data_IF_569416992524
#
_entry.id   IF_569416992524
#
_cell.length_a   1.000
_cell.length_b   1.000
_cell.length_c   1.000
_cell.angle_alpha   90.00
_cell.angle_beta   90.00
_cell.angle_gamma   90.00
#
_symmetry.space_group_name_H-M   'P 1'
#
loop_
_entity.id
_entity.type
_entity.pdbx_description
1 polymer ?
#
# COMPACT_ATOMS: atom_id res chain seq x y z
N UNK A 1 -7.73 -13.04 22.88
CA UNK A 1 -9.04 -11.96 23.05
C UNK A 1 -8.26 -10.44 22.31
N UNK A 2 -7.66 -10.11 21.42
CA UNK A 2 -7.68 -8.86 21.44
C UNK A 2 -8.08 -7.23 21.75
N UNK A 3 -8.26 -6.83 22.41
CA UNK A 3 -9.38 -6.30 22.90
C UNK A 3 -9.07 -4.79 22.36
N UNK A 4 -10.54 -3.84 21.35
CA UNK A 4 -10.19 -3.16 20.27
C UNK A 4 -10.17 -1.97 21.47
N UNK A 5 -9.47 -0.90 21.87
CA UNK A 5 -9.25 0.16 22.08
C UNK A 5 -10.16 1.52 21.65
N UNK A 6 -11.00 1.89 22.26
CA UNK A 6 -11.85 3.34 22.03
C UNK A 6 -10.92 4.66 21.52
N UNK A 7 -10.48 5.20 20.29
CA UNK A 7 -9.96 6.31 20.39
C UNK A 7 -8.55 5.63 19.32
N UNK A 8 -7.96 4.33 19.71
CA UNK A 8 -7.04 3.96 18.78
C UNK A 8 -7.42 3.03 17.73
N UNK A 9 -8.16 2.03 17.88
CA UNK A 9 -8.75 1.06 16.89
C UNK A 9 -10.28 1.60 16.46
N UNK A 10 -10.73 2.30 16.68
CA UNK A 10 -12.59 2.83 16.80
C UNK A 10 -12.64 4.02 17.21
N UNK A 11 -13.71 4.89 16.43
CA UNK A 11 -13.94 6.40 17.32
C UNK A 11 -15.27 6.08 16.98
N UNK A 12 -16.07 6.75 17.65
CA UNK A 12 -17.70 7.14 17.99
C UNK A 12 -17.56 8.28 16.83
N UNK A 13 -19.02 8.36 15.62
CA UNK A 13 -18.60 10.15 15.14
C UNK A 13 -20.33 9.74 14.56
N UNK A 14 -21.06 10.53 15.05
CA UNK A 14 -22.11 10.78 15.10
C UNK A 14 -23.40 9.60 15.11
N UNK A 15 -22.83 8.90 16.25
CA UNK A 15 -23.95 7.74 16.72
C UNK A 15 -23.13 6.02 15.62
N UNK A 16 -21.52 6.83 15.02
CA UNK A 16 -22.05 5.46 13.88
C UNK A 16 -20.46 5.25 14.27
N UNK A 17 -20.07 3.77 14.56
CA UNK A 17 -18.50 3.32 14.46
C UNK A 17 -17.77 3.39 13.29
N UNK A 18 -17.13 4.21 13.64
CA UNK A 18 -15.68 4.10 12.24
C UNK A 18 -14.52 3.27 13.02
N UNK A 19 -14.30 3.14 12.53
CA UNK A 19 -12.98 1.91 12.43
C UNK A 19 -11.77 2.79 12.20
N UNK A 20 -10.69 2.62 12.27
CA UNK A 20 -9.14 3.17 12.21
C UNK A 20 -8.74 2.34 11.73
N UNK A 21 -7.49 3.07 10.77
CA UNK A 21 -6.24 2.48 10.07
C UNK A 21 -6.02 0.86 10.92
N UNK A 22 -5.51 1.42 11.83
CA UNK A 22 -4.69 0.62 13.23
C UNK A 22 -5.49 -0.23 13.37
N UNK A 23 -7.07 -0.62 13.58
CA UNK A 23 -7.83 -1.68 13.72
C UNK A 23 -7.72 -2.69 12.28
N UNK A 24 -7.37 -2.26 10.86
CA UNK A 24 -7.34 -2.52 9.84
C UNK A 24 -5.93 -3.13 9.67
N UNK A 25 -5.24 -2.83 9.81
CA UNK A 25 -3.64 -3.11 10.30
C UNK A 25 -3.61 -4.51 11.32
N UNK A 26 -4.08 -4.24 12.28
CA UNK A 26 -4.00 -5.37 13.47
C UNK A 26 -5.15 -6.42 12.93
N UNK A 27 -5.87 -6.61 12.23
CA UNK A 27 -6.49 -7.23 11.60
C UNK A 27 -6.21 -8.02 9.96
N UNK A 28 -4.29 -7.42 9.75
CA UNK A 28 -4.03 -8.39 8.77
C UNK A 28 -4.04 -8.56 7.69
N UNK A 29 -5.38 -8.10 7.19
CA UNK A 29 -5.76 -8.34 5.71
C UNK A 29 -6.91 -7.51 5.39
N UNK A 30 -6.45 -7.18 4.07
CA UNK A 30 -7.37 -6.24 3.52
C UNK A 30 -9.08 -6.76 2.89
N UNK A 31 -10.11 -6.17 3.69
CA UNK A 31 -11.59 -6.88 3.40
C UNK A 31 -12.40 -6.08 2.18
N UNK A 32 -11.37 -5.79 1.31
CA UNK A 32 -12.22 -4.88 -0.25
C UNK A 32 -13.33 -4.14 -0.01
N UNK A 33 -13.99 -4.02 1.43
CA UNK A 33 -14.97 -3.43 1.18
C UNK A 33 -14.62 -1.81 1.16
N UNK A 34 -13.87 -1.17 0.73
CA UNK A 34 -13.71 0.67 0.53
C UNK A 34 -13.48 1.47 1.57
N UNK A 35 -13.25 0.34 2.67
CA UNK A 35 -13.22 1.58 3.86
C UNK A 35 -12.58 3.10 3.62
N UNK A 36 -12.49 3.91 4.07
CA UNK A 36 -12.12 5.54 4.18
C UNK A 36 -10.55 5.77 4.61
N UNK A 37 -10.42 4.74 6.11
CA UNK A 37 -9.40 4.69 6.44
C UNK A 37 -8.65 3.35 5.99
N UNK A 38 -8.56 3.11 4.82
CA UNK A 38 -7.81 1.13 4.77
C UNK A 38 -6.63 1.83 4.26
N UNK A 39 -5.35 1.06 5.03
CA UNK A 39 -4.02 1.12 5.12
C UNK A 39 -3.78 0.77 3.95
N UNK A 40 -4.72 -0.64 3.33
CA UNK A 40 -4.24 -0.90 2.15
C UNK A 40 -4.68 -0.29 0.75
N UNK A 41 -5.28 0.99 0.80
CA UNK A 41 -5.63 1.76 -0.10
C UNK A 41 -4.27 1.97 -0.75
N UNK A 42 -4.01 1.33 -1.78
CA UNK A 42 -2.31 1.86 -2.75
C UNK A 42 -2.90 3.58 -3.30
N UNK A 43 -2.43 4.08 -3.12
CA UNK A 43 -2.48 5.86 -3.60
C UNK A 43 -1.41 5.30 -5.00
N UNK A 44 -1.89 5.14 -6.22
CA UNK A 44 -1.50 5.34 -7.26
C UNK A 44 -0.31 6.13 -7.77
N UNK A 45 0.07 6.80 -6.33
CA UNK A 45 1.13 8.22 -6.86
C UNK A 45 2.47 8.56 -6.59
N UNK A 46 2.47 7.14 -5.86
CA UNK A 46 3.87 7.12 -5.07
C UNK A 46 5.22 6.15 -5.73
N UNK A 47 4.82 6.16 -7.35
CA UNK A 47 6.13 4.93 -7.97
C UNK A 47 6.56 6.96 -9.22
N UNK A 48 6.76 7.57 -8.33
CA UNK A 48 7.99 9.15 -8.72
C UNK A 48 9.68 8.60 -8.21
N UNK A 49 10.38 7.65 -9.15
CA UNK A 49 11.89 8.13 -9.29
C UNK A 49 12.44 8.29 -8.59
N UNK A 50 13.18 7.09 -7.91
CA UNK A 50 14.66 6.92 -7.86
C UNK A 50 15.30 5.79 -8.17
N UNK A 51 15.60 5.60 -9.84
CA UNK A 51 16.66 4.88 -10.33
C UNK A 51 17.23 5.66 -11.32
N UNK A 52 18.82 5.63 -11.07
CA UNK A 52 19.95 6.33 -11.43
C UNK A 52 20.73 5.23 -12.45
N UNK A 53 19.85 5.11 -13.98
CA UNK A 53 21.03 4.34 -15.09
C UNK A 53 21.94 4.44 -15.27
N UNK A 54 23.20 4.18 -14.77
CA UNK A 54 24.70 4.10 -15.14
C UNK A 54 25.13 2.90 -14.48
N UNK A 55 25.71 2.06 -15.70
CA UNK A 55 25.79 2.12 -16.98
C UNK A 55 26.66 0.41 -16.82
N UNK A 56 27.34 0.00 -18.32
CA UNK A 56 27.59 -0.45 -19.12
C UNK A 56 27.88 -2.30 -19.08
N UNK A 57 27.52 -2.78 -19.35
CA UNK A 57 27.78 -4.38 -20.02
C UNK A 57 27.33 -5.63 -21.32
N UNK A 58 28.21 -4.89 -22.25
CA UNK A 58 28.49 -6.07 -23.12
C UNK A 58 27.46 -5.83 -24.27
N UNK A 59 28.38 -5.66 -25.75
CA UNK A 59 27.68 -5.95 -26.84
C UNK A 59 27.67 -7.24 -27.30
N UNK A 60 26.66 -7.70 -28.09
CA UNK A 60 26.63 -8.61 -28.78
C UNK A 60 27.00 -8.31 -30.46
N UNK A 61 27.95 -9.03 -30.78
CA UNK A 61 28.39 -8.61 -32.48
C UNK A 61 28.55 -9.60 -33.16
N UNK A 62 27.22 -9.88 -33.65
CA UNK A 62 26.21 -11.04 -34.05
C UNK A 62 24.92 -10.76 -35.10
N UNK A 63 25.09 -9.81 -36.42
CA UNK A 63 24.10 -10.40 -37.35
C UNK A 63 24.90 -10.11 -38.85
N UNK A 64 26.24 -10.13 -39.21
CA UNK A 64 26.58 -10.73 -40.46
C UNK A 64 25.14 -11.41 -41.47
N UNK A 65 24.56 -10.73 -42.21
CA UNK A 65 23.80 -11.33 -43.25
C UNK A 65 23.08 -10.67 -43.83
N UNK A 66 23.41 -9.84 -44.88
CA UNK A 66 22.35 -9.91 -46.27
C UNK A 66 22.92 -8.87 -46.91
#
# INVERSE_FOLDING_TARGET
>A
MSQLIEGEDFYWENGFLVMTAKYHLNRGHCCKSGCRHCPYRKNAESEKKFNKDNNPHIVNIDEKST
#
